data_IF_057893089098
#
_entry.id   IF_057893089098
#
_cell.length_a   1.000
_cell.length_b   1.000
_cell.length_c   1.000
_cell.angle_alpha   90.00
_cell.angle_beta   90.00
_cell.angle_gamma   90.00
#
_symmetry.space_group_name_H-M   'P 1'
#
loop_
_entity.id
_entity.type
_entity.pdbx_description
1 polymer ?
#
# COMPACT_ATOMS: atom_id res chain seq x y z
N UNK A 1 16.75 65.80 42.68
CA UNK A 1 15.87 65.78 43.89
C UNK A 1 14.15 65.60 42.81
N UNK A 2 13.97 64.47 43.74
CA UNK A 2 12.42 63.47 43.61
C UNK A 2 12.38 62.60 42.08
N UNK A 3 12.77 61.18 43.03
CA UNK A 3 12.23 60.32 42.48
C UNK A 3 10.63 60.38 41.77
N UNK A 4 10.12 59.18 41.35
CA UNK A 4 9.09 58.79 41.87
C UNK A 4 8.22 57.27 40.89
N UNK A 5 8.05 56.40 41.70
CA UNK A 5 8.40 54.93 41.62
C UNK A 5 6.85 54.30 40.94
N UNK A 6 7.10 53.83 40.08
CA UNK A 6 6.07 53.11 39.35
C UNK A 6 6.60 51.24 38.86
N UNK A 7 6.11 50.82 40.08
CA UNK A 7 6.33 48.99 40.41
C UNK A 7 5.16 48.64 39.52
N UNK A 8 5.84 47.64 38.39
CA UNK A 8 4.70 46.57 38.09
C UNK A 8 5.07 45.64 37.32
N UNK A 9 5.21 44.38 37.88
CA UNK A 9 5.43 43.47 37.67
C UNK A 9 3.60 42.26 38.37
N UNK A 10 3.18 41.83 38.01
CA UNK A 10 3.89 40.20 37.38
C UNK A 10 3.93 39.72 36.51
N UNK A 11 4.43 38.37 36.59
CA UNK A 11 4.30 36.77 36.04
C UNK A 11 3.95 36.33 34.77
N UNK A 12 4.21 35.52 34.41
CA UNK A 12 4.70 34.81 33.08
C UNK A 12 3.88 33.86 32.48
N UNK A 13 2.54 34.12 31.14
CA UNK A 13 2.39 32.91 30.44
C UNK A 13 1.48 33.51 28.98
N UNK A 14 2.39 32.79 28.34
CA UNK A 14 1.52 32.24 27.08
C UNK A 14 1.74 33.18 26.00
N UNK A 15 2.24 33.04 24.74
CA UNK A 15 1.51 32.24 23.72
C UNK A 15 2.91 32.49 22.95
N UNK A 16 3.32 30.77 22.94
CA UNK A 16 4.06 30.37 21.77
C UNK A 16 3.48 30.41 20.60
N UNK A 17 4.17 30.44 19.32
CA UNK A 17 3.63 30.47 17.89
C UNK A 17 3.06 28.80 17.88
N UNK A 18 2.07 28.80 17.03
CA UNK A 18 1.61 27.06 16.71
C UNK A 18 2.82 26.13 16.29
N UNK A 19 3.43 25.31 16.71
CA UNK A 19 4.32 24.49 15.90
C UNK A 19 3.44 24.03 14.32
N UNK A 20 4.47 24.79 13.76
CA UNK A 20 4.38 23.89 12.19
C UNK A 20 4.52 22.53 12.56
N UNK A 21 3.01 21.81 12.19
CA UNK A 21 3.35 19.82 11.87
C UNK A 21 4.55 19.71 12.06
N UNK A 22 5.18 18.38 12.56
CA UNK A 22 6.40 17.86 12.88
C UNK A 22 6.20 17.64 11.63
N UNK A 23 7.40 17.94 10.93
CA UNK A 23 8.08 17.49 9.71
C UNK A 23 8.40 15.57 10.32
N UNK A 24 7.07 14.70 9.74
CA UNK A 24 7.47 13.40 9.47
C UNK A 24 9.08 13.30 9.47
N UNK A 25 9.61 12.70 10.38
CA UNK A 25 11.23 12.15 10.41
C UNK A 25 11.10 11.46 10.02
N UNK A 26 12.10 11.01 9.09
CA UNK A 26 12.55 9.44 8.70
C UNK A 26 12.78 8.86 9.68
N UNK A 27 12.49 8.36 11.17
CA UNK A 27 13.03 7.83 11.72
C UNK A 27 13.63 6.60 11.20
N UNK A 28 14.89 5.72 11.83
CA UNK A 28 15.49 5.30 11.36
C UNK A 28 14.65 4.15 10.81
N UNK A 29 14.10 3.70 9.49
CA UNK A 29 13.51 2.32 9.16
C UNK A 29 13.56 1.35 9.79
N UNK A 30 13.67 1.06 11.36
CA UNK A 30 13.56 0.03 12.22
C UNK A 30 13.28 -1.47 11.36
N UNK A 31 14.21 -2.33 11.04
CA UNK A 31 13.48 -3.55 10.46
C UNK A 31 13.03 -3.86 11.45
N UNK A 32 11.51 -3.82 11.10
CA UNK A 32 10.14 -4.46 11.44
C UNK A 32 10.53 -6.12 11.22
N UNK A 33 10.37 -6.41 12.21
CA UNK A 33 10.93 -7.82 11.69
C UNK A 33 9.42 -8.54 10.88
N UNK A 34 9.96 -9.01 9.76
CA UNK A 34 9.63 -9.72 8.73
C UNK A 34 8.27 -10.37 9.22
N UNK A 35 8.27 -11.05 10.20
CA UNK A 35 7.86 -12.29 10.73
C UNK A 35 6.08 -12.44 11.44
N UNK A 36 5.64 -11.44 11.32
CA UNK A 36 4.24 -11.55 12.12
C UNK A 36 2.82 -10.51 11.61
N UNK A 37 3.37 -10.77 10.23
CA UNK A 37 2.28 -9.77 9.36
C UNK A 37 1.24 -10.72 8.38
N UNK A 38 0.15 -10.77 9.32
CA UNK A 38 -0.52 -11.94 8.16
C UNK A 38 -1.36 -11.44 7.05
N UNK A 39 -1.17 -9.80 6.78
CA UNK A 39 -1.56 -9.20 5.79
C UNK A 39 -0.35 -9.41 4.73
N UNK A 40 0.67 -8.59 4.72
CA UNK A 40 1.97 -8.91 3.90
C UNK A 40 2.08 -10.78 3.32
N UNK A 41 2.28 -11.27 4.45
CA UNK A 41 2.31 -13.17 4.13
C UNK A 41 1.29 -13.14 3.35
N UNK A 42 -0.12 -12.64 3.09
CA UNK A 42 -1.39 -12.58 2.40
C UNK A 42 -0.77 -12.12 0.70
N UNK A 43 -0.63 -10.95 0.92
CA UNK A 43 0.02 -10.28 0.12
C UNK A 43 1.19 -11.02 -0.95
N UNK A 44 2.04 -11.28 -0.62
CA UNK A 44 3.35 -12.26 -0.68
C UNK A 44 2.56 -13.44 -1.87
N UNK A 45 2.04 -14.41 -1.12
CA UNK A 45 1.25 -15.29 -1.68
C UNK A 45 0.30 -15.27 -2.52
N UNK A 46 -0.75 -14.02 -2.75
CA UNK A 46 -0.81 -13.40 -4.07
C UNK A 46 0.01 -12.83 -4.97
N UNK A 47 0.66 -12.17 -4.76
CA UNK A 47 1.86 -11.94 -5.39
C UNK A 47 2.60 -13.18 -6.11
N UNK A 48 2.81 -14.05 -6.01
CA UNK A 48 3.75 -15.34 -6.18
C UNK A 48 2.47 -16.22 -7.32
N UNK A 49 1.35 -16.11 -7.00
CA UNK A 49 -0.08 -16.32 -7.48
C UNK A 49 -0.38 -15.75 -8.78
N UNK A 50 -0.10 -14.12 -9.07
CA UNK A 50 -0.29 -13.52 -9.71
C UNK A 50 1.17 -13.69 -11.10
N UNK A 51 1.83 -13.58 -10.58
CA UNK A 51 3.73 -14.65 -11.18
C UNK A 51 3.34 -15.64 -11.98
N UNK A 52 2.50 -16.41 -11.13
CA UNK A 52 2.85 -18.20 -12.41
C UNK A 52 1.44 -17.66 -13.32
N UNK A 53 -0.30 -16.29 -12.75
CA UNK A 53 -0.62 -16.48 -13.58
C UNK A 53 -0.08 -15.53 -14.98
N UNK A 54 0.48 -14.80 -14.72
CA UNK A 54 1.09 -14.07 -15.47
C UNK A 54 2.21 -14.46 -16.74
N UNK A 55 2.88 -16.47 -16.15
CA UNK A 55 3.43 -17.03 -17.20
C UNK A 55 2.57 -17.86 -17.88
N UNK A 56 1.12 -18.04 -17.54
CA UNK A 56 0.35 -19.33 -18.31
C UNK A 56 -0.17 -17.76 -19.09
N UNK A 57 -0.67 -16.78 -18.73
CA UNK A 57 -1.49 -15.68 -19.64
C UNK A 57 -0.23 -15.41 -20.85
N UNK A 58 1.21 -15.05 -20.92
CA UNK A 58 2.22 -15.42 -21.57
C UNK A 58 2.40 -16.69 -22.33
N UNK A 59 2.14 -17.58 -22.25
CA UNK A 59 2.12 -19.06 -22.83
C UNK A 59 0.89 -19.25 -22.99
N UNK A 60 -0.68 -18.64 -23.14
CA UNK A 60 -1.84 -18.60 -23.22
C UNK A 60 -1.97 -17.91 -24.72
N UNK A 61 -2.47 -18.51 -25.61
CA UNK A 61 -2.82 -18.39 -27.04
C UNK A 61 -4.32 -19.24 -27.43
N UNK A 62 -4.65 -18.05 -27.44
CA UNK A 62 -5.94 -18.47 -27.93
C UNK A 62 -7.30 -17.58 -27.75
N UNK A 63 -8.69 -17.93 -27.99
CA UNK A 63 -9.77 -16.72 -28.03
C UNK A 63 -10.25 -17.00 -26.81
N UNK A 64 -10.80 -15.57 -26.27
CA UNK A 64 -11.51 -14.98 -25.19
C UNK A 64 -12.97 -16.39 -24.97
N UNK A 65 -13.69 -16.79 -26.27
CA UNK A 65 -13.88 -17.93 -25.48
C UNK A 65 -13.42 -19.25 -25.29
N UNK A 66 -12.69 -19.02 -25.08
CA UNK A 66 -11.66 -20.58 -24.63
C UNK A 66 -11.79 -20.81 -23.42
N UNK A 67 -12.00 -22.24 -22.80
CA UNK A 67 -12.06 -22.40 -21.33
C UNK A 67 -10.80 -21.69 -20.59
N UNK A 68 -9.56 -21.80 -21.54
CA UNK A 68 -8.26 -21.39 -20.91
C UNK A 68 -8.39 -19.79 -20.26
N UNK A 69 -8.53 -19.16 -21.52
CA UNK A 69 -9.06 -17.33 -21.19
C UNK A 69 -10.09 -17.08 -19.66
N UNK A 70 -11.19 -18.05 -19.54
CA UNK A 70 -12.06 -17.61 -18.53
C UNK A 70 -10.89 -18.19 -17.58
N UNK A 71 -10.75 -19.24 -16.91
CA UNK A 71 -9.94 -19.66 -16.06
C UNK A 71 -9.18 -18.63 -15.91
N UNK A 72 -8.22 -18.79 -16.65
CA UNK A 72 -7.10 -17.16 -15.86
C UNK A 72 -7.63 -16.14 -15.63
N UNK A 73 -9.40 -15.27 -16.55
CA UNK A 73 -9.48 -14.20 -16.04
C UNK A 73 -10.19 -14.23 -14.41
N UNK A 74 -11.00 -15.77 -14.67
CA UNK A 74 -11.18 -16.10 -13.09
C UNK A 74 -10.36 -15.90 -12.19
N UNK A 75 -9.28 -16.36 -12.05
CA UNK A 75 -8.21 -16.61 -10.96
C UNK A 75 -7.60 -15.30 -10.69
N UNK A 76 -7.42 -14.47 -12.15
CA UNK A 76 -6.65 -12.91 -11.80
C UNK A 76 -7.85 -12.23 -11.09
N UNK A 77 -9.17 -12.41 -11.28
CA UNK A 77 -10.13 -11.48 -10.12
C UNK A 77 -10.32 -12.36 -9.14
N UNK A 78 -10.45 -13.55 -8.81
CA UNK A 78 -10.19 -13.94 -7.38
C UNK A 78 -9.12 -13.64 -6.51
N UNK A 79 -8.02 -13.64 -7.12
CA UNK A 79 -6.90 -12.97 -6.22
C UNK A 79 -6.77 -11.65 -6.32
N UNK A 80 -7.59 -10.75 -6.96
CA UNK A 80 -7.47 -9.55 -6.81
C UNK A 80 -8.89 -9.05 -5.34
N UNK A 81 -10.17 -10.24 -5.53
CA UNK A 81 -10.76 -9.76 -4.66
C UNK A 81 -10.21 -10.44 -2.84
N UNK A 82 -9.42 -11.41 -3.33
CA UNK A 82 -8.26 -11.73 -2.17
C UNK A 82 -7.70 -10.88 -1.48
N UNK A 83 -7.02 -10.65 -2.73
CA UNK A 83 -5.87 -8.74 -2.46
C UNK A 83 -6.76 -7.94 -1.36
N UNK A 84 -7.80 -7.36 -2.19
CA UNK A 84 -8.46 -6.01 -1.54
C UNK A 84 -9.15 -6.72 -0.02
N UNK A 85 -9.64 -7.82 0.21
CA UNK A 85 -9.78 -8.35 1.55
C UNK A 85 -8.44 -8.27 2.77
N UNK A 86 -7.27 -7.49 2.03
CA UNK A 86 -5.88 -7.82 3.25
C UNK A 86 -6.16 -6.06 3.97
N UNK A 87 -6.20 -6.11 5.22
CA UNK A 87 -6.24 -5.40 6.22
C UNK A 87 -4.85 -4.75 5.95
N UNK A 88 -4.57 -4.02 5.96
CA UNK A 88 -2.78 -3.32 6.23
C UNK A 88 -2.77 -2.69 7.42
N UNK A 89 -3.51 -2.76 8.45
CA UNK A 89 -3.41 -1.75 10.33
C UNK A 89 -2.24 -1.00 9.87
N UNK A 90 -2.48 -0.24 8.94
CA UNK A 90 -1.74 1.25 9.12
C UNK A 90 0.24 0.72 8.66
N UNK A 91 0.15 -0.22 8.33
CA UNK A 91 1.06 -0.65 7.62
C UNK A 91 1.64 -0.09 6.17
N UNK A 92 2.73 0.74 6.25
CA UNK A 92 3.02 1.05 4.73
C UNK A 92 3.46 0.21 3.49
N UNK A 93 4.01 -0.73 4.07
CA UNK A 93 4.57 -1.73 3.31
C UNK A 93 3.29 -2.38 3.04
N UNK A 94 2.88 -2.74 3.88
CA UNK A 94 1.48 -3.48 2.84
C UNK A 94 0.68 -3.00 2.37
N UNK A 95 0.21 -1.72 2.50
CA UNK A 95 0.10 -0.83 1.45
C UNK A 95 0.56 -0.80 -0.03
N UNK A 96 1.91 -0.43 0.34
CA UNK A 96 2.61 -0.34 -1.26
C UNK A 96 2.42 -1.84 -1.98
N UNK A 97 2.58 -3.05 -1.28
CA UNK A 97 3.09 -4.38 -1.97
C UNK A 97 1.34 -4.69 -2.44
N UNK A 98 0.31 -4.22 -1.70
CA UNK A 98 -1.24 -4.53 -2.29
C UNK A 98 -1.54 -3.49 -3.62
N UNK A 99 -0.88 -2.28 -3.66
CA UNK A 99 -1.00 -1.48 -4.63
C UNK A 99 -0.39 -1.69 -6.04
N UNK A 100 0.69 -2.53 -5.81
CA UNK A 100 2.10 -2.90 -6.75
C UNK A 100 1.26 -4.54 -7.04
N UNK A 101 0.62 -5.46 -6.54
CA UNK A 101 -0.03 -6.48 -6.66
C UNK A 101 -1.47 -6.07 -7.36
N UNK A 102 -2.57 -5.22 -7.08
CA UNK A 102 -3.48 -4.76 -7.86
C UNK A 102 -2.94 -4.39 -9.42
N UNK A 103 -1.69 -3.22 -9.39
CA UNK A 103 -1.37 -2.91 -10.72
C UNK A 103 -0.87 -4.41 -11.66
N UNK A 104 -0.32 -4.83 -10.94
CA UNK A 104 0.40 -6.27 -11.52
C UNK A 104 -1.16 -7.09 -12.33
N UNK A 105 -2.00 -7.49 -11.36
CA UNK A 105 -3.31 -8.04 -11.67
C UNK A 105 -3.73 -7.62 -12.41
N UNK A 106 -3.72 -6.18 -12.81
CA UNK A 106 -4.58 -5.70 -14.12
C UNK A 106 -3.72 -5.82 -15.01
N UNK A 107 -2.33 -5.47 -14.90
CA UNK A 107 -1.59 -5.47 -16.24
C UNK A 107 -1.80 -6.88 -17.20
N UNK A 108 -2.12 -7.99 -16.02
CA UNK A 108 -2.03 -9.71 -16.39
C UNK A 108 -3.43 -9.45 -16.96
N UNK A 109 -4.48 -9.37 -16.79
CA UNK A 109 -5.74 -8.87 -17.14
C UNK A 109 -5.31 -8.28 -18.50
N UNK A 110 -5.32 -7.18 -18.64
CA UNK A 110 -4.84 -6.41 -20.08
C UNK A 110 -4.30 -6.99 -21.16
N UNK A 111 -2.85 -7.82 -20.70
CA UNK A 111 -2.36 -8.59 -21.48
C UNK A 111 -3.32 -10.25 -21.85
N UNK A 112 -3.73 -10.95 -21.22
CA UNK A 112 -4.39 -12.06 -21.69
C UNK A 112 -5.79 -11.33 -22.07
N UNK A 113 -6.41 -10.12 -22.55
CA UNK A 113 -7.35 -9.63 -23.54
C UNK A 113 -6.83 -8.89 -24.56
N UNK A 114 -5.42 -8.50 -24.87
CA UNK A 114 -4.43 -8.78 -25.92
C UNK A 114 -4.31 -9.31 -26.46
N UNK A 115 -3.92 -10.43 -25.89
CA UNK A 115 -3.84 -12.16 -26.30
C UNK A 115 -4.33 -13.01 -27.33
N UNK A 116 -5.81 -12.93 -26.52
CA UNK A 116 -7.25 -13.02 -26.88
C UNK A 116 -7.69 -12.84 -27.77
N UNK A 117 -7.53 -13.30 -29.13
CA UNK A 117 -7.91 -13.23 -30.66
C UNK A 117 -9.64 -13.10 -30.70
#
# INVERSE_FOLDING_TARGET
MYNKTGRGEPNPSQCDPPPSAPAQAPGPAGLQPLSDNPGLAKVHQIMSRVLLLQEDVDEFVGKKTDKSYRYLEELLTKELLDLDSVETQGQENVRQYRREAVQRIQATLDQLEKKAF
#
